data_IF_749573491006
#
_entry.id   IF_749573491006
#
_cell.length_a   1.000
_cell.length_b   1.000
_cell.length_c   1.000
_cell.angle_alpha   90.00
_cell.angle_beta   90.00
_cell.angle_gamma   90.00
#
_symmetry.space_group_name_H-M   'P 1'
#
loop_
_entity.id
_entity.type
_entity.pdbx_description
1 polymer ?
#
# COMPACT_ATOMS: atom_id res chain seq x y z
N UNK A 1 -9.92 2.99 1.99
CA UNK A 1 -11.16 3.60 1.71
C UNK A 1 -11.63 4.43 0.50
N UNK A 2 -11.99 5.18 0.30
CA UNK A 2 -13.19 5.93 -0.75
C UNK A 2 -11.59 5.77 -2.19
N UNK A 3 -11.95 6.49 -2.84
CA UNK A 3 -11.08 6.19 -4.39
C UNK A 3 -9.73 5.17 -4.43
N UNK A 4 -10.11 4.20 -3.23
CA UNK A 4 -9.14 3.08 -3.46
C UNK A 4 -9.37 1.88 -4.65
N UNK A 5 -8.35 2.00 -5.38
CA UNK A 5 -8.50 0.88 -6.48
C UNK A 5 -7.66 -0.08 -6.15
N UNK A 6 -7.92 -1.01 -6.37
CA UNK A 6 -7.94 -2.79 -6.10
C UNK A 6 -7.94 -3.45 -7.60
N UNK A 7 -6.97 -3.65 -8.42
CA UNK A 7 -6.48 -4.67 -9.41
C UNK A 7 -7.08 -5.77 -9.11
N UNK A 8 -7.42 -6.98 -10.00
CA UNK A 8 -7.42 -7.74 -10.35
C UNK A 8 -6.44 -8.97 -9.63
N UNK A 9 -6.49 -9.87 -8.37
CA UNK A 9 -5.41 -11.24 -8.21
C UNK A 9 -4.40 -10.34 -7.22
N UNK A 10 -5.03 -9.04 -6.99
CA UNK A 10 -4.26 -8.27 -5.39
C UNK A 10 -4.57 -9.38 -4.32
N UNK A 11 -3.95 -9.29 -3.34
CA UNK A 11 -4.16 -10.46 -2.14
C UNK A 11 -3.69 -9.52 -0.89
N UNK A 12 -4.67 -9.20 -0.04
CA UNK A 12 -4.76 -8.81 1.09
C UNK A 12 -5.33 -9.32 2.67
N UNK A 13 -4.26 -9.92 3.30
CA UNK A 13 -4.63 -11.25 4.05
C UNK A 13 -4.44 -10.55 5.39
N UNK A 14 -5.28 -10.31 6.80
CA UNK A 14 -5.77 -10.21 7.86
C UNK A 14 -5.38 -10.98 8.96
N UNK A 15 -4.47 -11.37 9.34
CA UNK A 15 -4.25 -12.72 10.43
C UNK A 15 -4.32 -12.24 11.89
N UNK A 16 -3.10 -11.13 11.99
CA UNK A 16 -2.80 -10.62 13.60
C UNK A 16 -3.58 -9.70 13.69
N UNK A 17 -4.84 -8.90 12.76
CA UNK A 17 -5.11 -7.45 13.29
C UNK A 17 -6.42 -6.87 11.99
N UNK A 18 -6.60 -6.22 12.29
CA UNK A 18 -7.57 -5.43 10.77
C UNK A 18 -6.20 -4.75 10.22
N UNK A 19 -6.77 -4.32 8.88
CA UNK A 19 -5.93 -3.75 7.96
C UNK A 19 -6.94 -2.62 7.53
N UNK A 20 -6.90 -1.08 7.99
CA UNK A 20 -7.13 0.11 7.92
C UNK A 20 -6.58 0.71 6.69
N UNK A 21 -7.18 0.42 5.56
CA UNK A 21 -6.98 1.42 4.34
C UNK A 21 -7.09 2.59 3.91
N UNK A 22 -6.38 3.59 3.95
CA UNK A 22 -7.10 5.27 4.02
C UNK A 22 -7.16 5.36 2.46
N UNK A 23 -7.89 7.13 2.10
CA UNK A 23 -8.29 7.35 0.88
C UNK A 23 -7.24 7.05 -0.29
N UNK A 24 -7.50 7.16 -1.58
CA UNK A 24 -6.71 7.09 -2.96
C UNK A 24 -5.82 6.26 -3.24
N UNK A 25 -5.81 5.08 -2.71
CA UNK A 25 -4.90 4.28 -2.43
C UNK A 25 -4.53 3.61 -3.31
N UNK A 26 -3.65 3.03 -4.53
CA UNK A 26 -3.58 2.05 -5.40
C UNK A 26 -3.15 0.77 -5.40
N UNK A 27 -3.42 -0.42 -5.31
CA UNK A 27 -3.40 -2.13 -4.97
C UNK A 27 -2.89 -2.21 -7.01
N UNK A 28 -2.34 -2.56 -7.40
CA UNK A 28 -2.11 -3.40 -8.50
C UNK A 28 -2.05 -5.13 -8.43
N UNK A 29 -1.85 -5.62 -9.48
CA UNK A 29 -2.10 -6.77 -10.29
C UNK A 29 -0.93 -7.75 -9.09
N UNK A 30 -1.31 -8.78 -8.20
CA UNK A 30 -0.74 -9.93 -7.63
C UNK A 30 0.11 -8.69 -6.59
N UNK A 31 -0.29 -7.24 -5.98
CA UNK A 31 0.47 -6.83 -4.72
C UNK A 31 0.15 -8.41 -3.48
N UNK A 32 0.69 -8.20 -2.71
CA UNK A 32 0.48 -8.70 -1.33
C UNK A 32 0.77 -7.64 -0.40
N UNK A 33 -0.25 -8.14 0.44
CA UNK A 33 -0.18 -6.65 1.78
C UNK A 33 -0.39 -7.94 3.10
N UNK A 34 -0.16 -8.36 3.84
CA UNK A 34 -0.34 -9.48 5.02
C UNK A 34 0.32 -8.64 6.25
N UNK A 35 -0.96 -8.68 7.18
CA UNK A 35 -0.85 -8.20 8.38
C UNK A 35 -0.74 -9.87 9.26
N UNK A 36 0.16 -10.48 9.02
CA UNK A 36 0.91 -12.03 9.84
C UNK A 36 0.96 -12.01 11.40
N UNK A 37 0.97 -13.06 12.12
CA UNK A 37 1.77 -12.64 13.36
C UNK A 37 3.22 -13.18 13.24
N UNK A 38 4.07 -12.62 14.42
CA UNK A 38 5.39 -13.04 14.01
C UNK A 38 5.63 -13.89 14.34
N UNK A 39 6.61 -14.69 13.20
CA UNK A 39 7.11 -16.46 13.47
C UNK A 39 7.72 -16.61 14.66
N UNK A 40 7.73 -15.82 15.70
CA UNK A 40 8.28 -15.83 17.14
C UNK A 40 6.76 -16.48 18.23
N UNK A 41 6.01 -16.25 17.74
CA UNK A 41 4.30 -16.24 18.57
C UNK A 41 3.41 -16.38 18.13
N UNK A 42 3.42 -18.16 18.42
CA UNK A 42 2.25 -18.51 18.83
C UNK A 42 1.34 -17.90 19.49
N UNK A 43 -0.53 -17.98 19.19
CA UNK A 43 -1.32 -17.43 19.85
C UNK A 43 -1.99 -18.17 21.48
N UNK A 44 -0.80 -19.04 21.91
CA UNK A 44 -1.02 -19.51 23.32
C UNK A 44 -0.02 -18.91 24.20
N UNK A 45 0.76 -17.68 23.71
CA UNK A 45 2.49 -17.75 25.01
C UNK A 45 2.27 -16.30 25.60
N UNK A 46 1.26 -14.97 24.66
CA UNK A 46 1.32 -13.77 25.61
C UNK A 46 0.37 -13.07 24.79
N UNK A 47 0.11 -11.96 25.52
CA UNK A 47 -1.21 -10.89 25.45
C UNK A 47 -0.26 -10.26 24.09
N UNK A 48 -0.48 -10.58 23.02
CA UNK A 48 -0.37 -10.15 22.13
C UNK A 48 -1.26 -8.84 21.34
N UNK A 49 -1.73 -7.54 21.70
CA UNK A 49 -2.24 -6.79 21.48
C UNK A 49 -2.55 -6.89 19.75
N UNK A 50 -3.89 -7.71 19.44
CA UNK A 50 -3.83 -7.22 17.92
C UNK A 50 -3.50 -6.31 17.02
N UNK A 51 -2.64 -5.72 16.67
CA UNK A 51 -1.97 -4.64 16.22
C UNK A 51 -2.32 -4.41 14.79
N UNK A 52 -3.20 -2.97 14.76
CA UNK A 52 -3.89 -2.88 13.30
C UNK A 52 -2.62 -2.74 12.27
N UNK A 53 -3.14 -2.62 11.04
CA UNK A 53 -1.97 -2.26 9.83
C UNK A 53 -2.61 -1.11 9.80
N UNK A 54 -1.92 0.18 9.55
CA UNK A 54 -2.45 1.23 9.26
C UNK A 54 -1.65 1.55 7.53
N UNK A 55 -2.87 2.02 6.74
CA UNK A 55 -2.10 2.53 5.41
C UNK A 55 -2.37 3.86 5.32
N UNK A 56 -1.85 4.83 5.01
CA UNK A 56 -2.45 6.41 4.41
C UNK A 56 -3.28 6.52 3.29
N UNK A 57 -2.67 7.48 2.92
CA UNK A 57 -4.28 8.13 1.50
C UNK A 57 -3.24 8.13 0.37
N UNK A 58 -3.02 8.06 -0.68
CA UNK A 58 -2.67 8.17 -1.91
C UNK A 58 -1.59 7.34 -1.93
N UNK A 59 -1.44 5.98 -1.57
CA UNK A 59 -0.17 4.97 -1.39
C UNK A 59 -0.49 4.31 -2.50
N UNK A 60 0.55 4.16 -3.50
CA UNK A 60 1.01 3.42 -4.61
C UNK A 60 1.71 2.11 -4.43
N UNK A 61 1.09 0.64 -4.77
CA UNK A 61 1.50 -0.63 -4.34
C UNK A 61 1.54 -1.06 -6.15
N UNK A 62 2.45 -1.18 -6.42
CA UNK A 62 2.81 -1.62 -7.85
C UNK A 62 2.95 -3.36 -7.93
N UNK A 63 2.91 -3.93 -8.97
CA UNK A 63 2.89 -5.29 -9.23
C UNK A 63 3.82 -6.09 -8.34
N UNK A 64 2.98 -7.12 -7.81
CA UNK A 64 4.07 -8.06 -7.29
C UNK A 64 4.31 -7.55 -6.18
N UNK A 65 4.29 -6.31 -5.40
CA UNK A 65 4.82 -6.01 -4.44
C UNK A 65 4.39 -6.54 -3.09
N UNK A 66 5.05 -6.68 -1.79
CA UNK A 66 5.24 -7.62 -0.83
C UNK A 66 5.50 -6.39 0.48
N UNK A 67 4.03 -6.02 1.22
CA UNK A 67 3.78 -5.48 2.62
C UNK A 67 3.14 -5.79 3.53
N UNK A 68 4.47 -5.73 4.60
CA UNK A 68 4.24 -6.87 5.87
C UNK A 68 3.81 -5.11 6.81
N UNK A 69 4.49 -4.11 6.40
CA UNK A 69 4.76 -2.83 7.03
C UNK A 69 3.88 -2.97 8.08
N UNK A 70 3.87 -2.46 9.42
CA UNK A 70 2.34 -2.22 10.47
C UNK A 70 1.83 -1.20 9.99
N UNK A 71 2.98 0.00 9.23
CA UNK A 71 2.10 1.55 9.41
C UNK A 71 2.87 1.54 8.31
N UNK A 72 2.21 2.32 7.45
CA UNK A 72 2.69 2.71 6.04
C UNK A 72 1.48 4.85 6.04
N UNK A 73 2.53 5.53 6.09
CA UNK A 73 1.96 7.05 5.92
C UNK A 73 1.51 7.38 4.57
N UNK A 74 1.55 8.57 4.58
CA UNK A 74 0.92 9.01 2.93
C UNK A 74 1.60 9.24 2.47
N UNK A 75 0.88 9.16 0.42
CA UNK A 75 1.82 8.88 -0.66
C UNK A 75 3.03 8.44 -0.60
N UNK A 76 2.93 7.51 0.11
CA UNK A 76 4.18 6.55 -0.58
C UNK A 76 4.11 5.69 -1.80
N UNK A 77 5.57 5.54 -2.47
CA UNK A 77 5.21 4.46 -4.02
C UNK A 77 6.01 3.36 -3.66
N UNK A 78 5.09 2.24 -3.51
CA UNK A 78 6.23 0.58 -3.15
C UNK A 78 6.27 -0.05 -4.69
N UNK A 79 7.49 0.29 -5.49
CA UNK A 79 7.33 -0.28 -6.62
C UNK A 79 7.55 -1.64 -7.01
N UNK A 80 7.44 -2.50 -7.84
CA UNK A 80 6.93 -3.64 -8.69
C UNK A 80 8.31 -4.34 -7.96
N UNK A 81 7.81 -6.00 -7.39
CA UNK A 81 8.71 -7.17 -6.44
C UNK A 81 9.64 -6.26 -5.09
N UNK A 82 9.02 -4.95 -4.59
CA UNK A 82 9.65 -4.57 -3.73
C UNK A 82 8.95 -5.48 -2.56
N UNK A 83 9.95 -5.23 -1.62
CA UNK A 83 9.73 -6.25 -0.20
C UNK A 83 9.76 -5.47 0.93
N UNK A 84 8.84 -5.37 2.19
CA UNK A 84 8.46 -3.90 2.75
C UNK A 84 8.55 -5.44 4.39
N UNK A 85 9.26 -5.53 4.99
CA UNK A 85 9.35 -6.22 6.25
C UNK A 85 8.27 -5.76 7.29
N UNK A 86 7.64 -6.92 8.18
CA UNK A 86 6.75 -6.19 9.28
C UNK A 86 7.22 -5.39 10.08
N UNK A 87 8.31 -5.22 10.81
CA UNK A 87 8.86 -4.40 12.13
C UNK A 87 9.31 -2.83 10.83
N UNK A 88 9.20 -3.02 9.56
CA UNK A 88 9.25 -1.35 9.00
C UNK A 88 8.31 -0.24 9.32
N UNK A 89 8.05 0.56 9.87
CA UNK A 89 7.28 1.98 9.75
C UNK A 89 7.73 2.90 8.72
N UNK A 90 6.77 3.03 7.42
CA UNK A 90 6.94 3.77 6.36
C UNK A 90 6.17 4.94 6.30
N UNK A 91 6.55 6.49 6.76
CA UNK A 91 6.27 7.34 7.09
C UNK A 91 5.89 8.28 6.18
N UNK A 92 6.25 9.60 5.53
CA UNK A 92 5.25 9.67 4.21
C UNK A 92 5.98 10.22 3.43
N UNK A 93 5.65 10.44 1.95
CA UNK A 93 6.46 10.65 0.66
C UNK A 93 7.81 9.54 0.64
N UNK A 94 7.73 8.46 1.06
CA UNK A 94 8.94 7.06 1.31
C UNK A 94 8.68 6.57 -0.52
N UNK A 95 9.78 6.29 -0.81
CA UNK A 95 9.61 5.56 -2.08
C UNK A 95 10.58 4.62 -2.11
N UNK A 96 9.91 3.04 -2.09
CA UNK A 96 10.66 2.03 -2.14
C UNK A 96 10.77 1.49 -3.61
N UNK A 97 12.20 1.15 -3.87
CA UNK A 97 12.16 0.95 -5.25
C UNK A 97 12.25 -0.61 -5.72
N UNK A 98 12.34 -1.11 -6.77
CA UNK A 98 11.85 -2.30 -7.65
C UNK A 98 12.91 -2.98 -7.06
N UNK A 99 12.36 -4.61 -6.95
CA UNK A 99 13.33 -5.55 -6.18
C UNK A 99 14.37 -5.41 -4.66
N UNK A 100 13.47 -3.98 -3.81
CA UNK A 100 14.25 -3.56 -2.87
C UNK A 100 13.77 -4.34 -1.80
N UNK A 101 14.54 -4.90 -0.93
CA UNK A 101 13.99 -5.88 -0.10
C UNK A 101 14.66 -4.96 1.73
N UNK A 102 13.33 -4.23 2.37
CA UNK A 102 13.53 -3.46 3.15
C UNK A 102 13.10 -4.81 4.65
N UNK A 103 14.07 -5.09 5.47
CA UNK A 103 13.66 -5.77 6.65
C UNK A 103 14.17 -5.04 7.34
N UNK A 104 14.70 -4.33 7.83
CA UNK A 104 15.40 -3.25 8.81
C UNK A 104 13.92 -2.76 9.63
N UNK A 105 14.48 -2.82 10.75
CA UNK A 105 14.20 -3.11 12.07
C UNK A 105 13.79 -1.36 12.32
N UNK A 106 13.19 -0.65 11.72
CA UNK A 106 13.53 0.67 11.71
C UNK A 106 12.34 1.28 10.81
N UNK A 107 12.34 3.01 11.68
CA UNK A 107 11.71 3.74 10.74
C UNK A 107 11.95 4.66 9.79
N UNK A 108 11.27 4.31 8.59
CA UNK A 108 11.80 5.11 7.51
C UNK A 108 11.90 6.76 7.91
N UNK A 109 12.37 7.22 7.44
CA UNK A 109 12.20 8.78 7.84
C UNK A 109 11.20 9.25 6.57
N UNK A 110 10.80 10.58 6.76
CA UNK A 110 9.71 11.37 5.32
C UNK A 110 10.95 11.78 4.37
N UNK A 111 10.57 11.22 3.29
CA UNK A 111 10.94 12.01 2.10
C UNK A 111 12.52 10.97 1.19
N UNK A 112 12.49 9.99 1.89
CA UNK A 112 13.17 8.81 1.84
C UNK A 112 12.86 7.96 0.44
N UNK A 113 14.42 8.00 -0.05
CA UNK A 113 14.13 6.92 -1.49
C UNK A 113 15.01 5.69 -1.86
N UNK A 114 14.53 4.45 -1.45
CA UNK A 114 15.29 3.46 -1.00
C UNK A 114 15.61 2.55 -2.49
N UNK A 115 17.02 2.85 -3.09
CA UNK A 115 17.32 2.26 -4.34
C UNK A 115 18.13 0.97 -4.70
N UNK A 116 18.09 0.47 -5.99
CA UNK A 116 19.52 -0.61 -5.80
C UNK A 116 19.30 -1.61 -5.14
N UNK A 117 19.90 -2.76 -5.62
CA UNK A 117 20.09 -3.96 -5.20
C UNK A 117 20.38 -4.08 -4.30
N UNK A 118 21.09 -3.09 -3.33
CA UNK A 118 22.27 -2.64 -2.17
C UNK A 118 21.35 -2.23 -0.73
N UNK A 119 19.96 -1.91 -1.58
CA UNK A 119 18.89 -1.32 -1.01
C UNK A 119 19.79 -0.42 -0.42
N UNK A 120 20.33 0.86 -1.00
CA UNK A 120 21.10 2.04 -0.51
C UNK A 120 19.84 3.34 -0.86
N UNK A 121 19.94 3.92 0.40
CA UNK A 121 19.35 4.48 1.34
C UNK A 121 19.53 6.02 0.68
N UNK A 122 18.87 6.82 0.21
CA UNK A 122 19.21 8.74 -0.27
C UNK A 122 17.82 9.31 0.71
N UNK A 123 18.46 9.87 1.13
CA UNK A 123 17.78 10.64 1.75
C UNK A 123 17.62 12.06 0.87
N UNK A 124 16.61 12.10 0.61
CA UNK A 124 15.89 13.33 -0.81
C UNK A 124 16.25 14.66 0.43
N UNK A 125 17.44 15.91 -0.19
CA UNK A 125 17.28 17.25 0.53
C UNK A 125 16.32 17.83 -0.02
N UNK A 126 15.35 17.56 -1.19
CA UNK A 126 14.59 18.55 -1.86
C UNK A 126 13.09 17.42 -1.54
N UNK A 127 12.01 17.85 -0.71
CA UNK A 127 10.52 17.57 -1.24
C UNK A 127 10.78 17.03 -2.36
N UNK A 128 10.17 15.16 -2.40
CA UNK A 128 9.97 14.65 -3.95
C UNK A 128 8.73 15.60 -4.32
N UNK A 129 8.82 16.16 -5.83
CA UNK A 129 7.90 16.69 -6.05
C UNK A 129 6.53 15.75 -5.55
N UNK A 130 5.21 16.30 -5.31
CA UNK A 130 4.19 15.24 -5.24
C UNK A 130 4.24 14.78 -6.89
N UNK A 131 4.07 13.54 -6.62
CA UNK A 131 3.42 12.46 -7.95
C UNK A 131 1.97 12.56 -8.77
N UNK A 132 1.50 13.88 -8.26
CA UNK A 132 0.60 14.53 -8.95
C UNK A 132 0.21 13.95 -10.70
N UNK A 133 1.57 14.06 -11.02
CA UNK A 133 1.51 13.79 -12.75
C UNK A 133 1.09 12.62 -12.68
N UNK A 134 2.00 11.32 -11.91
CA UNK A 134 1.73 9.98 -12.38
C UNK A 134 0.55 9.47 -11.83
N UNK A 135 0.10 10.19 -10.65
CA UNK A 135 -1.90 9.98 -10.72
C UNK A 135 -2.32 10.49 -11.57
N UNK A 136 -2.41 11.60 -12.17
CA UNK A 136 -2.90 12.13 -13.25
C UNK A 136 -2.52 11.34 -14.64
N UNK A 137 -1.45 10.81 -14.93
CA UNK A 137 -1.32 9.91 -15.92
C UNK A 137 -1.56 9.08 -15.89
N UNK A 138 -1.86 8.15 -14.33
CA UNK A 138 -2.51 6.99 -14.18
C UNK A 138 -4.42 6.92 -14.10
N UNK A 139 -4.51 8.52 -14.00
CA UNK A 139 -6.33 8.91 -14.00
C UNK A 139 -6.80 9.23 -15.57
N UNK A 140 -5.92 9.33 -16.29
CA UNK A 140 -5.55 9.52 -17.54
C UNK A 140 -5.97 8.48 -18.55
N UNK A 141 -5.11 7.26 -18.11
CA UNK A 141 -5.12 5.95 -19.21
C UNK A 141 -6.23 4.70 -18.78
N UNK A 142 -6.75 5.11 -17.54
CA UNK A 142 -7.49 4.39 -16.75
C UNK A 142 -8.98 4.69 -17.21
N UNK A 143 -9.27 5.47 -18.26
CA UNK A 143 -10.72 5.39 -18.94
C UNK A 143 -10.75 4.40 -19.87
N UNK A 144 -9.22 4.18 -20.70
CA UNK A 144 -8.74 4.00 -22.24
C UNK A 144 -8.83 2.69 -21.85
N UNK A 145 -7.75 1.67 -20.69
CA UNK A 145 -7.88 -0.13 -20.84
C UNK A 145 -8.86 -0.21 -19.21
N UNK A 146 -10.05 0.02 -19.67
CA UNK A 146 -11.68 -1.08 -19.17
C UNK A 146 -12.48 0.03 -19.44
N UNK A 147 -13.55 -0.74 -20.40
CA UNK A 147 -15.01 -0.50 -19.98
C UNK A 147 -15.30 -0.76 -18.85
N UNK A 148 -14.98 0.26 -18.01
CA UNK A 148 -15.34 -0.41 -16.29
C UNK A 148 -17.15 0.06 -16.72
N UNK A 149 -17.37 -1.39 -16.55
CA UNK A 149 -18.94 -1.11 -16.36
C UNK A 149 -19.08 -0.38 -15.38
N UNK A 150 -19.84 0.89 -15.83
CA UNK A 150 -20.45 1.46 -14.88
C UNK A 150 -21.47 0.17 -14.00
N UNK A 151 -21.24 -0.33 -12.48
CA UNK A 151 -22.29 -0.48 -12.21
C UNK A 151 -23.13 1.03 -11.74
N UNK A 152 -23.79 0.95 -12.79
CA UNK A 152 -25.25 2.39 -12.55
C UNK A 152 -25.72 1.58 -10.74
N UNK A 153 -25.68 2.44 -10.10
CA UNK A 153 -26.41 2.01 -8.83
C UNK A 153 -27.71 2.08 -9.75
N UNK A 154 -28.37 0.80 -8.90
CA UNK A 154 -29.61 0.48 -10.05
C UNK A 154 -30.34 1.83 -8.81
N UNK A 155 -31.21 2.28 -9.94
CA UNK A 155 -32.01 3.15 -9.28
C UNK A 155 -33.51 2.71 -8.96
N UNK A 156 -33.52 2.32 -7.92
CA UNK A 156 -34.30 1.87 -6.77
C UNK A 156 -35.68 2.63 -7.84
N UNK A 157 -36.64 2.14 -8.02
CA UNK A 157 -37.84 2.40 -8.09
C UNK A 157 -38.62 2.73 -7.04
N UNK A 158 -39.37 3.69 -7.25
CA UNK A 158 -40.29 4.11 -5.63
C UNK A 158 -41.63 3.20 -6.94
N UNK A 159 -41.94 1.70 -6.27
CA UNK A 159 -43.33 0.87 -5.98
C UNK A 159 -44.01 2.54 -5.39
N UNK A 160 -45.38 2.99 -6.22
CA UNK A 160 -46.35 3.87 -5.51
C UNK A 160 -47.20 2.69 -5.64
N UNK A 161 -48.19 2.33 -4.29
CA UNK A 161 -49.57 1.81 -4.22
C UNK A 161 -50.65 3.03 -4.58
#
# INVERSE_FOLDING_TARGET
GPRTVIHPKARIIAEAGPIVIGEGNLIEEQALIINGYPENITPETEEVEPKPMVIGTNNVFEVGCYSQAMKVGDNNVIESKAFVGRNVILTSGCIIGACCNINTYEVIPENTVIYGADCLRRVQTERPQPQTLQLDFLMKILPNYHHLKKTMKATSTPVKS
#
